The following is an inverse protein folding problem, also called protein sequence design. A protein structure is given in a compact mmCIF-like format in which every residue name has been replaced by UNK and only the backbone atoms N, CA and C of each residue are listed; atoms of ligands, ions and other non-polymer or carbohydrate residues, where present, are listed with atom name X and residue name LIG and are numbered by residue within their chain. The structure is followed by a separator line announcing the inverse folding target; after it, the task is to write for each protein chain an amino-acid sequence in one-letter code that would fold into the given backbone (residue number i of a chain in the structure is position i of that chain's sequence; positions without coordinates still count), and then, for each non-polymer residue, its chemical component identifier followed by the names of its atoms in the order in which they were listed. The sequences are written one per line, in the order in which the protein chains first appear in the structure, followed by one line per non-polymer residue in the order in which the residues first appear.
data_IF_369362415611
#
_entry.id   IF_369362415611
#
_cell.length_a   1.000
_cell.length_b   1.000
_cell.length_c   1.000
_cell.angle_alpha   90.00
_cell.angle_beta   90.00
_cell.angle_gamma   90.00
#
_symmetry.space_group_name_H-M   'P 1'
#
loop_
_entity.id
_entity.type
_entity.pdbx_description
1 polymer ?
#
# COMPACT_ATOMS: atom_id res chain seq x y z
N UNK A 1 11.81 -3.46 15.98
CA UNK A 1 10.74 -4.45 15.00
C UNK A 1 10.34 -3.32 14.25
N UNK A 2 10.80 -3.61 12.89
CA UNK A 2 9.83 -2.88 11.71
C UNK A 2 8.35 -2.86 12.38
N UNK A 3 8.24 -1.48 11.81
CA UNK A 3 6.43 -1.41 11.98
C UNK A 3 5.81 -1.85 10.47
N UNK A 4 4.83 -2.65 10.55
CA UNK A 4 3.86 -2.91 9.79
C UNK A 4 3.07 -1.92 9.15
N UNK A 5 2.90 -1.34 7.77
CA UNK A 5 1.71 -0.68 7.44
C UNK A 5 1.23 -1.07 6.23
N UNK A 6 -0.01 -0.89 5.91
CA UNK A 6 -0.81 -0.88 4.98
C UNK A 6 -1.62 0.03 4.44
N UNK A 7 -1.37 0.23 2.89
CA UNK A 7 -2.00 1.43 2.47
C UNK A 7 -3.32 1.33 1.84
N UNK A 8 -4.08 1.94 2.53
CA UNK A 8 -6.16 2.38 1.90
C UNK A 8 -6.09 3.02 0.66
N UNK A 9 -5.98 3.02 -0.63
CA UNK A 9 -6.42 3.90 -1.55
C UNK A 9 -4.56 4.13 -2.12
N UNK A 10 -4.48 3.40 -3.43
CA UNK A 10 -3.31 3.47 -3.97
C UNK A 10 -3.34 4.20 -4.75
N UNK A 11 -3.75 5.74 -4.50
CA UNK A 11 -3.71 7.15 -5.71
C UNK A 11 -2.55 7.36 -5.64
N UNK A 12 -2.53 8.73 -6.08
CA UNK A 12 -1.33 9.59 -6.38
C UNK A 12 -0.33 9.98 -4.78
N UNK A 13 -1.07 9.82 -3.53
CA UNK A 13 -0.31 10.32 -2.21
C UNK A 13 0.11 8.78 -1.78
N UNK A 14 -0.91 7.73 -2.04
CA UNK A 14 -0.26 6.11 -1.59
C UNK A 14 1.25 5.28 -2.49
N UNK A 15 0.84 5.87 -3.57
CA UNK A 15 2.18 5.66 -4.41
C UNK A 15 3.23 6.43 -4.05
N UNK A 16 3.10 7.64 -3.60
CA UNK A 16 4.44 8.21 -3.51
C UNK A 16 4.79 8.06 -1.98
N UNK A 17 3.54 7.79 -1.26
CA UNK A 17 4.31 6.96 0.46
C UNK A 17 4.87 5.68 0.27
N UNK A 18 5.01 4.49 -0.64
CA UNK A 18 5.47 3.99 -1.39
C UNK A 18 6.80 3.75 -2.16
N UNK A 19 6.99 5.10 -2.68
CA UNK A 19 8.16 5.51 -3.29
C UNK A 19 9.04 6.18 -2.15
N UNK A 20 8.26 7.02 -1.37
CA UNK A 20 9.68 7.46 -0.48
C UNK A 20 9.88 6.13 0.68
N UNK A 21 9.19 5.99 0.99
CA UNK A 21 9.60 4.50 1.71
C UNK A 21 10.81 3.99 1.34
N UNK A 22 10.82 2.91 0.22
CA UNK A 22 12.06 2.62 -0.80
C UNK A 22 12.98 3.13 -0.99
N UNK A 23 12.25 4.49 -1.86
CA UNK A 23 13.94 5.41 -2.18
C UNK A 23 14.66 6.30 -1.24
N UNK A 24 13.95 6.00 -0.18
CA UNK A 24 14.63 6.73 0.99
C UNK A 24 15.65 5.81 2.05
N UNK A 25 15.34 4.12 1.67
CA UNK A 25 15.97 3.22 2.27
C UNK A 25 15.68 2.53 3.26
N UNK A 26 13.92 3.40 3.85
CA UNK A 26 13.64 3.22 5.14
C UNK A 26 12.86 2.10 5.58
N UNK A 27 12.96 0.88 4.16
CA UNK A 27 11.52 -0.37 4.12
C UNK A 27 12.21 -1.48 5.43
N UNK A 28 13.24 -1.29 5.86
CA UNK A 28 13.82 -1.70 6.92
C UNK A 28 12.98 -1.70 8.48
N UNK A 29 12.78 -0.32 8.13
CA UNK A 29 12.11 0.77 9.43
C UNK A 29 10.44 0.47 9.40
N UNK A 30 9.86 1.10 8.31
CA UNK A 30 9.11 0.57 7.68
C UNK A 30 8.59 -0.09 6.56
N UNK A 31 7.60 -1.65 7.09
CA UNK A 31 7.60 -2.32 6.25
C UNK A 31 6.27 -2.41 5.30
N UNK A 32 5.94 -1.75 4.18
CA UNK A 32 4.48 -2.26 3.55
C UNK A 32 4.40 -3.69 3.21
N UNK A 33 3.54 -3.78 4.15
CA UNK A 33 2.82 -5.41 3.76
C UNK A 33 1.67 -5.46 2.87
N UNK A 34 0.92 -4.37 2.83
CA UNK A 34 -0.13 -4.41 2.02
C UNK A 34 -0.54 -3.33 1.82
N UNK A 35 -0.99 -3.12 0.55
CA UNK A 35 -2.27 -2.38 -0.63
C UNK A 35 -3.23 -2.30 -0.79
N UNK A 36 -4.48 -1.28 -0.09
CA UNK A 36 -5.90 -2.02 -1.10
C UNK A 36 -5.98 -0.79 -2.02
N UNK A 37 -6.84 -1.16 -3.18
CA UNK A 37 -6.90 -0.44 -4.21
C UNK A 37 -7.96 -1.21 -4.93
N UNK A 38 -8.89 -0.32 -5.84
CA UNK A 38 -10.22 -1.20 -7.09
C UNK A 38 -9.35 -1.49 -8.13
N UNK A 39 -8.05 -0.93 -8.48
CA UNK A 39 -7.58 -1.45 -9.47
C UNK A 39 -6.68 -2.52 -9.00
N UNK A 40 -6.42 -3.47 -10.35
CA UNK A 40 -5.46 -4.98 -10.07
C UNK A 40 -3.52 -4.62 -9.49
N UNK A 41 -3.62 -5.70 -9.71
CA UNK A 41 -1.84 -5.60 -9.54
C UNK A 41 -0.99 -5.21 -10.78
N UNK A 42 -1.38 -5.40 -12.03
CA UNK A 42 -0.97 -4.78 -12.66
C UNK A 42 -0.63 -3.58 -12.87
N UNK A 43 -2.27 -3.08 -13.03
CA UNK A 43 -2.27 -1.59 -12.95
C UNK A 43 -1.15 -1.15 -11.92
N UNK A 44 -1.50 -1.43 -10.54
CA UNK A 44 -0.88 -1.14 -9.55
C UNK A 44 0.95 -0.96 -9.68
N UNK A 45 1.31 -1.97 -10.09
CA UNK A 45 2.87 -2.10 -10.50
C UNK A 45 2.94 -1.16 -11.69
N UNK A 46 2.51 -1.01 -12.61
CA UNK A 46 2.59 0.12 -13.75
C UNK A 46 2.57 1.19 -12.98
N UNK A 47 2.02 1.64 -12.25
CA UNK A 47 1.70 2.90 -11.94
C UNK A 47 2.96 3.46 -10.55
N UNK A 48 3.19 1.88 -10.49
CA UNK A 48 4.74 2.49 -9.42
C UNK A 48 5.94 2.25 -10.17
N UNK A 49 5.74 1.46 -10.98
CA UNK A 49 6.61 1.94 -11.83
C UNK A 49 6.83 3.22 -12.97
N UNK A 50 5.71 3.79 -12.85
CA UNK A 50 6.00 4.71 -13.85
C UNK A 50 5.08 6.35 -13.21
N UNK A 51 5.69 6.99 -12.48
CA UNK A 51 5.18 8.49 -12.61
C UNK A 51 5.23 9.89 -13.51
N UNK A 52 4.49 10.27 -13.99
CA UNK A 52 4.86 11.44 -14.82
C UNK A 52 5.69 13.09 -14.23
N UNK A 53 5.45 13.23 -12.86
CA UNK A 53 5.77 13.87 -12.13
C UNK A 53 6.64 13.61 -11.61
N UNK A 54 6.93 12.55 -10.66
CA UNK A 54 8.30 12.09 -10.42
C UNK A 54 9.22 11.34 -10.79
N UNK A 55 8.64 10.73 -11.84
CA UNK A 55 9.60 9.90 -12.92
C UNK A 55 9.66 7.98 -12.84
N UNK A 56 10.07 7.70 -13.22
CA UNK A 56 10.58 6.14 -12.66
C UNK A 56 11.26 5.58 -11.34
N UNK A 57 10.60 4.75 -10.93
CA UNK A 57 11.10 4.29 -9.50
C UNK A 57 12.22 3.51 -9.35
N UNK A 58 13.17 3.93 -8.67
CA UNK A 58 14.37 3.38 -8.78
C UNK A 58 14.57 2.37 -7.63
N UNK A 59 13.80 1.28 -8.44
CA UNK A 59 13.94 -0.28 -7.96
C UNK A 59 12.96 -0.95 -9.33
N UNK A 60 13.41 -2.39 -8.41
CA UNK A 60 12.46 -3.67 -9.17
C UNK A 60 11.01 -3.48 -9.01
N UNK A 61 9.99 -3.76 -9.80
CA UNK A 61 8.35 -3.97 -9.58
C UNK A 61 7.88 -5.32 -10.70
N UNK A 62 7.79 -5.96 -10.11
CA UNK A 62 7.15 -7.16 -10.74
C UNK A 62 5.45 -7.38 -10.04
N UNK A 63 4.63 -8.16 -11.01
CA UNK A 63 3.16 -9.10 -10.24
C UNK A 63 3.82 -10.22 -10.00
N UNK A 64 3.37 -10.56 -8.66
CA UNK A 64 3.27 -12.00 -8.64
C UNK A 64 1.81 -12.78 -7.81
N UNK A 65 0.80 -13.20 -9.04
CA UNK A 65 -0.82 -13.11 -9.08
C UNK A 65 -1.06 -12.10 -8.22
N UNK A 66 -1.41 -11.62 -7.41
CA UNK A 66 -2.31 -10.79 -6.11
C UNK A 66 -1.31 -10.19 -4.98
N UNK A 67 -0.04 -10.30 -5.60
CA UNK A 67 0.88 -9.29 -4.93
C UNK A 67 1.53 -8.48 -5.99
N UNK A 68 2.76 -7.72 -5.12
CA UNK A 68 3.50 -6.58 -5.87
C UNK A 68 5.05 -7.33 -5.06
N UNK A 69 5.64 -6.82 -6.05
CA UNK A 69 7.25 -7.54 -5.22
C UNK A 69 7.81 -6.39 -5.90
N UNK A 70 8.28 -5.48 -4.90
CA UNK A 70 9.09 -4.20 -4.81
C UNK A 70 10.10 -4.97 -3.95
N UNK A 71 11.61 -4.42 -5.18
CA UNK A 71 12.84 -5.36 -4.51
C UNK A 71 13.16 -5.94 -3.59
N UNK A 72 12.10 -7.25 -3.88
CA UNK A 72 12.14 -8.87 -3.13
C UNK A 72 10.91 -8.84 -2.50
N UNK A 73 10.45 -7.63 -1.78
CA UNK A 73 9.82 -7.01 -0.66
C UNK A 73 8.02 -7.92 -0.98
N UNK A 74 7.75 -8.67 -0.57
CA UNK A 74 6.12 -9.58 -1.05
C UNK A 74 4.81 -8.13 -0.43
N UNK A 75 4.15 -7.46 -1.41
CA UNK A 75 3.20 -7.03 -0.50
C UNK A 75 1.79 -7.26 -1.20
N UNK A 76 0.66 -7.78 -0.36
CA UNK A 76 -0.28 -7.89 -0.76
C UNK A 76 -1.52 -6.98 -1.80
N UNK A 77 -2.21 -6.93 -2.72
CA UNK A 77 -2.70 -6.24 -2.99
C UNK A 77 -3.77 -6.73 -2.56
N UNK A 78 -5.01 -6.13 -1.98
CA UNK A 78 -6.36 -6.31 -1.76
C UNK A 78 -7.52 -5.19 -2.67
N UNK A 79 -8.41 -5.87 -2.89
CA UNK A 79 -9.72 -5.03 -3.62
C UNK A 79 -10.97 -5.28 -2.67
N UNK A 80 -11.18 -4.54 -1.80
CA UNK A 80 -12.14 -4.49 -0.92
C UNK A 80 -12.46 -2.75 -0.44
N UNK A 81 -13.48 -2.77 -0.62
CA UNK A 81 -14.59 -1.55 -0.95
C UNK A 81 -14.87 -1.14 0.94
N UNK A 82 -15.10 -2.39 1.56
CA UNK A 82 -15.20 -1.96 2.87
C UNK A 82 -14.05 -2.24 3.80
N UNK A 83 -13.84 -0.92 4.25
CA UNK A 83 -12.29 -1.43 5.03
C UNK A 83 -12.37 -2.19 6.26
N UNK A 84 -13.43 -2.67 6.90
CA UNK A 84 -13.91 -3.27 8.08
C UNK A 84 -13.80 -4.87 7.35
N UNK A 85 -13.22 -5.18 6.06
CA UNK A 85 -13.49 -6.44 5.42
C UNK A 85 -12.13 -6.73 5.50
N UNK A 86 -11.03 -5.60 5.69
CA UNK A 86 -9.22 -5.66 4.78
C UNK A 86 -9.11 -6.56 5.89
N UNK A 87 -8.02 -7.54 5.45
CA UNK A 87 -7.41 -8.40 6.29
C UNK A 87 -6.12 -8.23 7.64
N UNK A 88 -6.09 -7.38 7.96
CA UNK A 88 -5.24 -6.22 8.29
C UNK A 88 -4.46 -7.39 9.85
N UNK A 89 -5.80 -7.87 10.53
CA UNK A 89 -5.18 -8.99 11.77
C UNK A 89 -4.87 -9.61 11.48
N UNK A 90 -4.92 -10.65 10.29
CA UNK A 90 -4.03 -11.56 9.81
C UNK A 90 -3.07 -11.55 9.05
N UNK A 91 -2.89 -10.20 8.47
CA UNK A 91 -1.41 -9.38 7.49
C UNK A 91 -0.45 -8.80 8.64
N UNK A 92 -0.80 -8.78 9.83
CA UNK A 92 -0.02 -8.61 11.06
C UNK A 92 -0.09 -6.81 10.91
N UNK A 93 -0.73 -6.06 10.54
CA UNK A 93 -0.94 -4.36 10.36
C UNK A 93 -0.65 -3.60 11.55
N UNK A 94 0.37 -3.01 11.94
CA UNK A 94 0.11 -1.79 12.67
C UNK A 94 -0.28 -0.32 12.77
N UNK A 95 -0.34 -0.35 11.24
CA UNK A 95 -0.96 1.21 11.27
C UNK A 95 -1.30 1.29 9.59
N UNK A 96 -2.49 2.07 9.57
CA UNK A 96 -3.32 1.72 7.97
C UNK A 96 -2.91 3.55 7.96
N UNK A 97 -2.44 3.66 6.99
CA UNK A 97 -2.11 5.27 5.66
C UNK A 97 -3.47 5.06 4.69
N UNK A 98 -4.74 5.72 5.69
CA UNK A 98 -5.82 5.67 4.90
C UNK A 98 -5.90 7.01 3.52
N UNK A 99 -5.51 7.02 2.25
CA UNK A 99 -5.16 7.81 1.32
C UNK A 99 -6.35 7.72 0.30
N UNK A 100 -7.36 7.19 0.60
CA UNK A 100 -8.50 7.21 -0.48
C UNK A 100 -9.45 8.71 -0.42
N UNK A 101 -9.19 9.32 0.70
CA UNK A 101 -10.21 10.56 1.08
C UNK A 101 -11.37 10.30 0.85
N UNK A 102 -12.27 8.96 1.13
CA UNK A 102 -13.44 8.93 1.58
C UNK A 102 -13.86 8.58 3.03
N UNK A 103 -12.61 7.82 3.75
CA UNK A 103 -12.49 7.82 5.38
C UNK A 103 -12.30 8.79 5.92
N UNK A 104 -11.85 9.89 5.56
CA UNK A 104 -11.60 11.10 6.17
C UNK A 104 -11.84 11.75 7.99
N UNK A 105 -12.69 11.20 8.25
CA UNK A 105 -13.80 11.16 9.91
C UNK A 105 -12.95 10.03 10.76
N UNK A 106 -13.47 10.21 12.03
CA UNK A 106 -12.50 9.36 12.66
C UNK A 106 -13.82 8.31 13.03
N UNK A 107 -15.00 7.94 13.32
CA UNK A 107 -15.84 7.47 12.64
C UNK A 107 -15.69 6.34 11.55
N UNK A 108 -15.09 6.80 10.20
CA UNK A 108 -14.97 6.22 8.83
C UNK A 108 -13.67 5.59 9.15
N UNK A 109 -12.95 6.63 9.41
CA UNK A 109 -11.20 5.84 9.78
C UNK A 109 -11.70 4.47 10.74
N UNK A 110 -12.27 4.14 11.51
CA UNK A 110 -12.26 3.44 12.94
C UNK A 110 -12.83 1.90 11.86
N UNK A 111 -13.28 2.02 10.75
CA UNK A 111 -13.30 0.53 10.11
C UNK A 111 -11.90 -0.06 9.95
N UNK A 112 -10.80 0.66 10.16
CA UNK A 112 -9.57 -0.19 9.53
C UNK A 112 -9.24 -0.55 11.32
N UNK A 113 -10.31 -0.20 12.44
CA UNK A 113 -9.22 -1.42 13.45
C UNK A 113 -10.22 -2.37 13.88
N UNK A 114 -11.44 -2.56 13.19
CA UNK A 114 -12.01 -3.40 13.30
C UNK A 114 -11.90 -4.46 12.35
N UNK A 115 -11.15 -3.97 11.24
CA UNK A 115 -10.07 -5.42 10.50
C UNK A 115 -9.38 -6.07 10.64
#
# INVERSE_FOLDING_TARGET
MAIKIAINGYGRIGRNIMRAIYESGRNNEIQVVAINDLGDANTNAHLTRYDTAHGKFNGTVVVDGDHIVINGDRIRVCSERDPSKLPWGELGVDVVHESTGFFASKEKASAHIAA
#
